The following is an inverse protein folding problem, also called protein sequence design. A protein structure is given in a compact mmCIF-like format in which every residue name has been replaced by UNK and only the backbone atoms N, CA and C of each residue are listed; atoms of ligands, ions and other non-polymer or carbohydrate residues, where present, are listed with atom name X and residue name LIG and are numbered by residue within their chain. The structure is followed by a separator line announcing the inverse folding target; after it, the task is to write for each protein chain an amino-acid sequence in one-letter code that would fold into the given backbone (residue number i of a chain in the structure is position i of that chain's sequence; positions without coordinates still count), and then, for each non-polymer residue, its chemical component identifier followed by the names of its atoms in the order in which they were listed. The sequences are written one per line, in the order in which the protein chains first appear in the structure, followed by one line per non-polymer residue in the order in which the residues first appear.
data_IF_166742940489
#
_entry.id   IF_166742940489
#
_cell.length_a   1.000
_cell.length_b   1.000
_cell.length_c   1.000
_cell.angle_alpha   90.00
_cell.angle_beta   90.00
_cell.angle_gamma   90.00
#
_symmetry.space_group_name_H-M   'P 1'
#
loop_
_entity.id
_entity.type
_entity.pdbx_description
1 polymer ?
#
# COMPACT_ATOMS: atom_id res chain seq x y z
N UNK A 1 29.46 -11.65 27.37
CA UNK A 1 28.71 -10.92 26.27
C UNK A 1 27.80 -10.25 26.67
N UNK A 2 27.28 -8.84 26.28
CA UNK A 2 26.36 -8.64 26.42
C UNK A 2 25.02 -9.02 25.49
N UNK A 3 23.81 -9.01 26.20
CA UNK A 3 22.66 -9.20 25.54
C UNK A 3 22.62 -8.10 24.05
N UNK A 4 22.21 -8.69 22.90
CA UNK A 4 21.85 -8.36 22.13
C UNK A 4 20.30 -7.96 22.27
N UNK A 5 20.07 -6.60 22.67
CA UNK A 5 18.49 -5.60 22.51
C UNK A 5 18.14 -5.80 20.83
N UNK A 6 17.36 -6.59 20.70
CA UNK A 6 16.22 -6.58 19.73
C UNK A 6 15.89 -5.38 19.94
N UNK A 7 16.09 -4.11 19.26
CA UNK A 7 15.67 -3.26 18.83
C UNK A 7 14.47 -3.17 18.16
N UNK A 8 13.01 -2.83 18.66
CA UNK A 8 12.30 -3.56 17.65
C UNK A 8 11.92 -2.08 17.24
N UNK A 9 11.56 -2.15 16.25
CA UNK A 9 11.07 -1.00 15.18
C UNK A 9 10.28 -0.05 15.94
N UNK A 10 10.17 1.39 16.21
CA UNK A 10 9.56 2.43 16.78
C UNK A 10 8.32 2.08 16.09
N UNK A 11 7.45 2.15 17.12
CA UNK A 11 5.53 2.13 16.15
C UNK A 11 5.41 3.05 15.63
N UNK A 12 5.28 3.33 14.27
CA UNK A 12 4.72 4.39 13.36
C UNK A 12 3.42 5.09 13.54
N UNK A 13 3.15 4.82 14.63
CA UNK A 13 1.83 5.74 14.67
C UNK A 13 0.80 4.30 14.66
N UNK A 14 -0.82 5.00 14.44
CA UNK A 14 -1.90 4.47 13.98
C UNK A 14 -2.01 4.11 12.20
N UNK A 15 -2.45 2.60 12.58
CA UNK A 15 -1.80 2.14 11.10
C UNK A 15 -2.58 0.79 10.60
N UNK A 16 -3.27 0.84 9.54
CA UNK A 16 -3.98 -0.54 9.21
C UNK A 16 -2.91 -1.31 8.26
N UNK A 17 -3.21 -2.63 8.47
CA UNK A 17 -2.38 -3.54 8.08
C UNK A 17 -2.91 -3.95 6.57
N UNK A 18 -2.10 -3.98 5.37
CA UNK A 18 -2.75 -4.09 4.29
C UNK A 18 -1.95 -5.39 4.04
N UNK A 19 -2.30 -7.00 3.76
CA UNK A 19 -1.54 -7.60 2.71
C UNK A 19 -2.31 -7.98 1.85
N UNK A 20 -1.65 -8.32 0.59
CA UNK A 20 -1.87 -8.93 -0.91
C UNK A 20 -1.27 -10.31 -0.91
N UNK A 21 -1.85 -11.17 -1.75
CA UNK A 21 -0.54 -12.00 -2.56
C UNK A 21 0.05 -11.68 -3.84
N UNK A 22 1.67 -11.89 -4.00
CA UNK A 22 1.97 -11.25 -5.58
C UNK A 22 2.66 -12.76 -5.48
N UNK A 23 3.01 -12.92 -6.98
CA UNK A 23 4.13 -13.88 -7.90
C UNK A 23 5.20 -13.61 -7.77
N UNK A 24 5.78 -14.80 -6.51
CA UNK A 24 7.13 -14.79 -6.23
C UNK A 24 8.02 -14.15 -6.70
N UNK A 25 8.21 -14.26 -8.23
CA UNK A 25 9.26 -13.43 -9.39
C UNK A 25 9.10 -11.75 -8.95
N UNK A 26 7.84 -11.30 -8.70
CA UNK A 26 7.31 -10.23 -8.50
C UNK A 26 8.20 -9.71 -7.17
N UNK A 27 7.64 -10.26 -6.33
CA UNK A 27 8.42 -10.28 -5.08
C UNK A 27 10.13 -9.63 -4.72
N UNK A 28 10.80 -10.57 -5.76
CA UNK A 28 11.76 -10.99 -5.42
C UNK A 28 12.10 -9.54 -6.19
N UNK A 29 11.72 -9.22 -7.15
CA UNK A 29 12.06 -8.27 -8.18
C UNK A 29 12.13 -6.64 -7.09
N UNK A 30 10.55 -6.74 -6.52
CA UNK A 30 10.71 -5.68 -5.12
C UNK A 30 11.31 -6.10 -4.42
N UNK A 31 12.17 -6.66 -3.71
CA UNK A 31 13.09 -6.89 -2.62
C UNK A 31 14.01 -6.05 -3.69
N UNK A 32 14.83 -6.33 -4.29
CA UNK A 32 15.53 -5.63 -5.49
C UNK A 32 15.56 -4.34 -5.47
N UNK A 33 14.53 -3.93 -6.15
CA UNK A 33 13.93 -2.65 -6.33
C UNK A 33 14.39 -1.73 -5.00
N UNK A 34 13.59 -2.14 -3.81
CA UNK A 34 13.82 -1.58 -2.71
C UNK A 34 15.26 -1.40 -2.02
N UNK A 35 16.10 -2.62 -2.08
CA UNK A 35 17.54 -2.60 -1.94
C UNK A 35 18.35 -1.14 -3.14
N UNK A 36 17.83 -0.91 -4.29
CA UNK A 36 18.41 -0.25 -4.85
C UNK A 36 18.38 1.37 -4.75
N UNK A 37 17.21 1.26 -3.92
CA UNK A 37 16.47 2.68 -3.47
C UNK A 37 16.82 2.88 -2.10
N UNK A 38 17.73 2.31 -1.65
CA UNK A 38 18.11 2.60 -0.29
C UNK A 38 17.44 2.54 0.79
N UNK A 39 16.02 1.47 0.23
CA UNK A 39 15.09 1.09 1.61
C UNK A 39 15.71 0.16 2.33
N UNK A 40 15.86 0.53 3.74
CA UNK A 40 15.84 -1.29 4.97
C UNK A 40 15.06 -1.85 4.61
N UNK A 41 13.55 -1.93 4.03
CA UNK A 41 12.31 -2.42 4.72
C UNK A 41 11.54 -2.13 2.98
N UNK A 42 11.57 -3.38 2.38
CA UNK A 42 10.05 -3.29 1.09
C UNK A 42 8.91 -2.56 1.68
N UNK A 43 8.36 -2.65 2.84
CA UNK A 43 7.59 -2.19 3.63
C UNK A 43 7.18 -0.64 3.61
N UNK A 44 8.52 -0.37 3.48
CA UNK A 44 8.92 1.21 3.50
C UNK A 44 8.51 1.66 1.67
N UNK A 45 9.02 1.15 1.09
CA UNK A 45 8.97 1.37 -0.55
C UNK A 45 8.13 1.46 -0.99
N UNK A 46 7.49 0.28 -1.17
CA UNK A 46 5.64 0.25 -0.72
C UNK A 46 4.67 0.84 -0.19
N UNK A 47 5.01 1.63 1.09
CA UNK A 47 4.53 2.70 1.19
C UNK A 47 4.26 4.15 0.31
N UNK A 48 5.80 4.05 -0.04
CA UNK A 48 5.96 5.65 -0.81
C UNK A 48 4.92 5.17 -2.16
N UNK A 49 5.41 4.07 -2.42
CA UNK A 49 4.32 3.86 -3.90
C UNK A 49 3.67 3.82 -3.85
N UNK A 50 2.48 3.60 -2.64
CA UNK A 50 1.33 3.65 -2.73
C UNK A 50 1.05 5.25 -2.32
N UNK A 51 1.54 5.69 -1.40
CA UNK A 51 1.42 7.96 -1.57
C UNK A 51 1.39 8.19 -2.39
N UNK A 52 2.81 8.09 -3.54
CA UNK A 52 2.37 8.66 -4.52
C UNK A 52 1.07 8.29 -5.63
N UNK A 53 1.00 7.38 -5.68
CA UNK A 53 -0.31 6.59 -6.59
C UNK A 53 -1.14 7.05 -6.17
N UNK A 54 -1.56 7.16 -4.35
CA UNK A 54 -2.80 8.01 -4.07
C UNK A 54 -2.62 9.55 -3.86
N UNK A 55 -1.98 10.41 -4.14
CA UNK A 55 -1.37 11.94 -4.18
C UNK A 55 -2.06 12.02 -6.00
N UNK A 56 -1.59 11.11 -6.94
CA UNK A 56 -1.59 11.77 -7.81
C UNK A 56 -3.27 10.66 -8.73
N UNK A 57 -4.00 10.35 -7.65
CA UNK A 57 -5.95 9.99 -7.85
C UNK A 57 -6.57 10.72 -7.28
N UNK A 58 -7.45 11.16 -8.18
CA UNK A 58 -8.43 11.68 -7.71
C UNK A 58 -9.67 11.20 -7.15
N UNK A 59 -9.50 11.04 -5.87
CA UNK A 59 -10.08 9.79 -5.31
C UNK A 59 -11.49 10.00 -5.22
N UNK A 60 -12.31 11.58 -5.21
CA UNK A 60 -13.64 12.06 -4.98
C UNK A 60 -14.17 11.69 -6.76
N UNK A 61 -13.24 11.59 -7.91
CA UNK A 61 -13.62 11.69 -9.35
C UNK A 61 -14.69 9.64 -9.16
N UNK A 62 -14.00 8.81 -8.78
CA UNK A 62 -13.81 7.43 -8.34
C UNK A 62 -15.62 7.37 -7.99
N UNK A 63 -15.96 7.94 -7.29
CA UNK A 63 -17.10 7.73 -6.12
C UNK A 63 -18.33 8.00 -6.59
N UNK A 64 -18.55 8.55 -7.92
CA UNK A 64 -19.51 8.58 -8.69
C UNK A 64 -19.94 7.47 -9.28
N UNK A 65 -20.93 6.62 -8.62
CA UNK A 65 -21.97 6.21 -8.42
C UNK A 65 -23.11 6.37 -8.79
N UNK A 66 -23.47 6.88 -9.74
CA UNK A 66 -24.98 7.76 -9.95
C UNK A 66 -26.20 6.90 -9.49
N UNK A 67 -26.75 6.83 -8.95
CA UNK A 67 -28.29 5.93 -8.42
C UNK A 67 -28.58 5.36 -10.06
N UNK A 68 -28.41 4.34 -10.22
CA UNK A 68 -29.61 3.94 -11.45
C UNK A 68 -30.69 4.01 -11.46
N UNK A 69 -31.54 4.88 -12.46
CA UNK A 69 -32.97 5.13 -12.36
C UNK A 69 -33.50 3.98 -12.70
N UNK A 70 -34.11 3.28 -11.61
CA UNK A 70 -34.98 1.96 -11.75
C UNK A 70 -36.06 2.35 -11.34
N UNK A 71 -36.36 3.51 -11.72
CA UNK A 71 -37.96 4.01 -11.12
C UNK A 71 -38.21 4.26 -12.74
N UNK A 72 -38.04 4.08 -13.79
CA UNK A 72 -39.25 4.22 -15.15
C UNK A 72 -38.96 3.32 -16.07
N UNK A 73 -38.27 1.94 -15.69
CA UNK A 73 -38.86 0.66 -16.34
C UNK A 73 -39.90 -0.14 -16.41
N UNK A 74 -40.75 0.89 -15.27
CA UNK A 74 -42.57 0.10 -14.75
C UNK A 74 -43.19 1.12 -14.91
N UNK A 75 -43.84 1.34 -16.24
CA UNK A 75 -44.60 2.45 -16.57
C UNK A 75 -45.45 2.35 -18.22
#
# INVERSE_FOLDING_TARGET
MAPTTRTGRRSKGDRKFVGFRIATPKADAMEEIAKAEGYQYVSDWLSDVVEERLAKTRLHAIVQQEELPLGRLAS
#
